data_IF_407786449796
#
_entry.id   IF_407786449796
#
_cell.length_a   1.000
_cell.length_b   1.000
_cell.length_c   1.000
_cell.angle_alpha   90.00
_cell.angle_beta   90.00
_cell.angle_gamma   90.00
#
_symmetry.space_group_name_H-M   'P 1'
#
loop_
_entity.id
_entity.type
_entity.pdbx_description
1 polymer ?
#
# COMPACT_ATOMS: atom_id res chain seq x y z
N UNK A 1 -21.68 5.66 6.23
CA UNK A 1 -21.12 5.35 5.38
C UNK A 1 -19.53 4.72 6.10
N UNK A 2 -19.18 4.70 6.82
CA UNK A 2 -18.01 4.99 7.95
C UNK A 2 -17.22 3.00 8.02
N UNK A 3 -16.85 2.81 7.00
CA UNK A 3 -16.18 1.67 6.95
C UNK A 3 -14.66 1.63 6.37
N UNK A 4 -14.57 2.79 6.65
CA UNK A 4 -13.02 3.23 6.48
C UNK A 4 -12.10 2.54 7.50
N UNK A 5 -11.45 1.64 6.55
CA UNK A 5 -10.12 0.87 7.03
C UNK A 5 -9.65 1.15 8.85
N UNK A 6 -10.48 -0.15 9.43
CA UNK A 6 -9.44 -0.56 10.22
C UNK A 6 -8.10 -1.72 9.41
N UNK A 7 -7.30 -0.81 9.84
CA UNK A 7 -6.00 -0.91 9.02
C UNK A 7 -4.97 -1.58 10.06
N UNK A 8 -5.26 -2.23 11.30
CA UNK A 8 -4.55 -2.43 12.41
C UNK A 8 -3.64 -3.14 11.77
N UNK A 9 -3.81 -4.03 10.93
CA UNK A 9 -2.85 -5.21 10.71
C UNK A 9 -1.59 -4.44 9.39
N UNK A 10 -2.08 -3.57 8.52
CA UNK A 10 -0.78 -2.88 7.79
C UNK A 10 -0.03 -1.85 8.68
N UNK A 11 -0.90 -1.13 9.93
CA UNK A 11 -0.06 -0.33 10.61
C UNK A 11 1.18 -1.63 11.45
N UNK A 12 1.10 -2.47 12.05
CA UNK A 12 2.05 -3.71 12.45
C UNK A 12 3.24 -4.14 11.70
N UNK A 13 4.18 -4.02 12.41
CA UNK A 13 5.85 -4.57 11.96
C UNK A 13 5.07 -5.58 11.08
N UNK A 14 5.63 -6.10 9.95
CA UNK A 14 5.39 -7.51 9.41
C UNK A 14 5.93 -8.43 9.84
N UNK A 15 6.87 -8.43 10.66
CA UNK A 15 7.22 -9.57 11.74
C UNK A 15 6.13 -9.48 12.85
N UNK A 16 5.32 -9.09 13.18
CA UNK A 16 4.51 -9.33 14.39
C UNK A 16 3.09 -9.40 13.88
N UNK A 17 2.81 -10.01 12.95
CA UNK A 17 1.67 -10.18 11.96
C UNK A 17 1.37 -11.69 12.36
N UNK A 18 0.10 -12.24 13.29
CA UNK A 18 -0.55 -13.38 12.89
C UNK A 18 -1.38 -13.64 12.12
N UNK A 19 -1.85 -14.87 11.81
CA UNK A 19 -2.52 -15.71 10.55
C UNK A 19 -3.84 -14.32 10.47
N UNK A 20 -4.71 -13.90 11.64
CA UNK A 20 -5.74 -13.43 11.42
C UNK A 20 -5.45 -12.15 10.79
N UNK A 21 -4.43 -11.35 11.36
CA UNK A 21 -4.07 -10.03 10.67
C UNK A 21 -3.69 -10.58 9.03
N UNK A 22 -3.07 -11.50 8.82
CA UNK A 22 -2.45 -11.61 7.66
C UNK A 22 -3.79 -11.61 6.32
N UNK A 23 -5.37 -12.62 7.10
CA UNK A 23 -6.36 -12.98 6.23
C UNK A 23 -6.90 -11.08 6.04
N UNK A 24 -6.93 -10.66 7.04
CA UNK A 24 -7.67 -9.02 7.49
C UNK A 24 -6.72 -8.46 5.85
N UNK A 25 -5.27 -8.50 5.79
CA UNK A 25 -4.51 -7.78 5.48
C UNK A 25 -4.64 -8.03 3.65
N UNK A 26 -4.71 -9.41 3.37
CA UNK A 26 -4.84 -10.22 2.22
C UNK A 26 -6.66 -9.51 1.86
N UNK A 27 -7.66 -9.83 2.67
CA UNK A 27 -9.02 -9.15 2.09
C UNK A 27 -9.00 -7.60 1.78
N UNK A 28 -8.49 -7.10 2.86
CA UNK A 28 -7.84 -5.18 2.72
C UNK A 28 -7.08 -4.77 0.95
N UNK A 29 -5.86 -6.03 0.80
CA UNK A 29 -5.15 -5.01 -0.72
C UNK A 29 -5.98 -6.00 -1.85
N UNK A 30 -7.18 -7.25 -2.04
CA UNK A 30 -7.82 -7.86 -2.61
C UNK A 30 -8.84 -6.48 -3.35
N UNK A 31 -9.19 -5.25 -2.43
CA UNK A 31 -10.58 -4.72 -2.27
C UNK A 31 -9.55 -3.90 -3.62
N UNK A 32 -8.17 -3.27 -3.92
CA UNK A 32 -7.82 -2.79 -5.02
C UNK A 32 -8.27 -3.20 -5.70
N UNK A 33 -8.69 -2.49 -7.02
CA UNK A 33 -8.46 -2.80 -8.34
C UNK A 33 -7.43 -3.09 -9.30
N UNK A 34 -6.53 -1.98 -8.65
CA UNK A 34 -5.09 -2.15 -9.38
C UNK A 34 -4.57 -3.76 -8.94
N UNK A 35 -4.87 -4.24 -8.10
CA UNK A 35 -4.34 -5.65 -7.90
C UNK A 35 -5.09 -6.66 -8.35
N UNK A 36 -6.46 -6.66 -8.68
CA UNK A 36 -7.44 -7.39 -9.56
C UNK A 36 -7.06 -8.54 -10.11
N UNK A 37 -5.85 -8.20 -11.18
CA UNK A 37 -4.68 -9.24 -11.92
C UNK A 37 -3.94 -10.62 -11.28
N UNK A 38 -3.44 -9.49 -10.37
CA UNK A 38 -2.30 -10.47 -9.14
C UNK A 38 -3.10 -11.51 -8.52
N UNK A 39 -2.19 -12.41 -8.84
CA UNK A 39 -2.50 -13.80 -8.25
C UNK A 39 -2.74 -13.72 -6.65
N UNK A 40 -3.45 -14.85 -5.92
CA UNK A 40 -3.61 -14.56 -4.61
C UNK A 40 -2.47 -14.89 -3.71
N UNK A 41 -1.40 -16.15 -4.30
CA UNK A 41 -0.18 -16.16 -3.58
C UNK A 41 1.00 -14.80 -3.61
N UNK A 42 0.36 -14.59 -4.46
CA UNK A 42 1.49 -12.94 -4.64
C UNK A 42 1.05 -11.61 -3.77
N UNK A 43 -0.54 -11.71 -4.02
CA UNK A 43 -0.89 -10.63 -2.23
C UNK A 43 -0.61 -11.25 -1.28
N UNK A 44 -1.01 -12.87 -1.36
CA UNK A 44 -0.42 -13.26 0.08
C UNK A 44 1.18 -12.92 0.79
N UNK A 45 1.73 -13.37 -0.55
CA UNK A 45 3.18 -13.01 -0.05
C UNK A 45 3.73 -11.16 0.12
N UNK A 46 2.86 -10.56 -0.47
CA UNK A 46 3.00 -9.28 0.02
C UNK A 46 2.52 -8.84 1.19
N UNK A 47 1.32 -9.35 1.59
CA UNK A 47 0.65 -9.48 2.96
C UNK A 47 1.96 -9.67 4.11
N UNK A 48 3.05 -10.32 3.79
CA UNK A 48 4.06 -10.74 4.98
C UNK A 48 5.19 -9.60 4.80
N UNK A 49 5.17 -8.70 3.71
CA UNK A 49 5.93 -8.18 3.50
C UNK A 49 6.01 -6.43 3.55
N UNK A 50 4.35 -6.11 3.07
CA UNK A 50 4.28 -4.84 3.12
C UNK A 50 3.96 -4.27 4.49
N UNK A 51 4.69 -2.52 4.34
CA UNK A 51 5.03 -1.59 5.58
C UNK A 51 3.63 -0.90 4.94
N UNK A 52 3.35 0.22 6.39
CA UNK A 52 2.61 1.25 6.37
C UNK A 52 3.65 1.98 6.73
N UNK A 53 3.93 3.10 5.34
CA UNK A 53 4.68 4.13 5.66
C UNK A 53 3.72 5.50 5.32
N UNK A 54 3.49 7.03 6.46
CA UNK A 54 3.44 7.97 6.56
C UNK A 54 4.55 9.20 5.67
N UNK A 55 4.25 9.81 5.16
CA UNK A 55 4.74 10.56 4.71
C UNK A 55 4.58 12.24 4.63
N UNK A 56 4.86 13.38 5.06
CA UNK A 56 4.60 14.51 5.12
C UNK A 56 4.51 15.34 3.69
N UNK A 57 4.25 16.34 3.56
CA UNK A 57 4.28 17.08 2.15
C UNK A 57 4.95 17.28 1.67
N UNK A 58 5.64 17.55 0.50
CA UNK A 58 6.59 18.13 0.42
C UNK A 58 7.79 16.67 0.15
N UNK A 59 7.75 15.62 1.14
CA UNK A 59 8.60 14.43 1.08
C UNK A 59 8.96 13.96 -0.13
N UNK A 60 10.36 14.01 -1.06
CA UNK A 60 10.54 13.27 -2.02
C UNK A 60 10.90 11.76 -1.75
N UNK A 61 9.91 10.44 -2.78
CA UNK A 61 9.78 9.34 -2.20
C UNK A 61 11.46 8.60 -2.89
N UNK A 62 11.48 9.23 -4.15
CA UNK A 62 12.23 8.49 -5.31
C UNK A 62 12.78 9.99 -6.43
N UNK A 63 13.79 10.22 -6.48
CA UNK A 63 14.76 10.83 -7.56
C UNK A 63 14.57 10.23 -9.12
N UNK A 64 14.57 10.88 -9.71
CA UNK A 64 15.31 10.25 -11.04
C UNK A 64 16.95 9.82 -11.02
N UNK A 65 16.90 8.65 -11.57
CA UNK A 65 18.13 7.73 -11.68
C UNK A 65 18.45 7.06 -10.60
N UNK A 66 17.95 7.13 -9.23
CA UNK A 66 18.00 6.20 -8.05
C UNK A 66 17.68 4.94 -8.13
N UNK A 67 17.90 4.14 -8.00
CA UNK A 67 17.57 2.22 -7.89
C UNK A 67 16.69 2.39 -6.78
N UNK A 68 15.16 1.72 -7.21
CA UNK A 68 14.27 1.63 -6.46
C UNK A 68 14.10 0.29 -5.90
N UNK A 69 13.93 0.31 -4.56
CA UNK A 69 14.03 -1.61 -3.67
C UNK A 69 12.43 -1.43 -3.51
N UNK A 70 11.89 -0.62 -3.80
CA UNK A 70 10.12 -0.88 -3.24
C UNK A 70 9.53 -0.31 -4.06
N UNK A 71 7.86 -0.09 -4.13
CA UNK A 71 6.87 0.60 -4.91
C UNK A 71 5.91 0.62 -3.84
N UNK A 72 4.89 1.44 -4.27
CA UNK A 72 3.66 2.27 -3.48
C UNK A 72 2.59 2.02 -3.78
N UNK A 73 1.61 1.36 -2.68
CA UNK A 73 0.28 2.00 -2.97
C UNK A 73 -0.35 2.95 -2.20
N UNK A 74 -0.71 4.50 -2.71
CA UNK A 74 -1.30 5.40 -2.60
C UNK A 74 -2.99 5.51 -1.74
N UNK A 75 -2.87 5.18 -0.21
CA UNK A 75 -3.58 4.77 0.05
C UNK A 75 -4.36 6.50 0.40
N UNK A 76 -3.74 7.32 0.99
CA UNK A 76 -4.92 8.58 1.33
C UNK A 76 -3.60 9.88 0.93
N UNK A 77 -4.43 11.33 0.71
CA UNK A 77 -3.64 12.05 -0.13
C UNK A 77 -3.25 12.35 -1.52
N UNK A 78 -2.32 13.11 -1.75
CA UNK A 78 -2.20 13.21 -3.18
C UNK A 78 -0.35 12.86 -3.42
N UNK A 79 0.15 12.30 -4.59
CA UNK A 79 1.50 12.39 -4.91
C UNK A 79 1.59 13.30 -6.04
N UNK A 80 2.75 13.94 -6.55
CA UNK A 80 3.40 14.70 -7.67
C UNK A 80 4.46 14.01 -8.33
N UNK A 81 4.33 13.61 -9.29
CA UNK A 81 5.28 12.43 -10.53
C UNK A 81 4.93 13.46 -11.89
N UNK A 82 6.21 13.77 -11.82
CA UNK A 82 6.13 14.27 -13.51
C UNK A 82 5.23 15.78 -14.01
N UNK A 83 5.38 16.61 -13.45
CA UNK A 83 4.06 17.62 -13.15
C UNK A 83 2.89 17.57 -13.43
N UNK A 84 2.72 16.23 -12.47
CA UNK A 84 1.06 15.65 -12.85
C UNK A 84 0.54 15.77 -11.26
N UNK A 85 -0.55 15.82 -10.62
CA UNK A 85 -0.75 15.13 -9.46
C UNK A 85 -1.66 14.31 -9.35
N UNK A 86 -1.51 13.17 -9.02
CA UNK A 86 -2.09 11.92 -9.00
C UNK A 86 -3.31 11.77 -7.30
N UNK A 87 -4.11 11.03 -7.58
CA UNK A 87 -5.29 11.12 -6.42
C UNK A 87 -5.74 9.14 -6.19
N UNK A 88 -5.40 8.66 -4.73
CA UNK A 88 -6.05 7.49 -4.89
C UNK A 88 -7.35 7.42 -5.44
N UNK A 89 -7.08 5.64 -6.26
CA UNK A 89 -8.18 5.22 -6.81
C UNK A 89 -8.58 5.79 -8.05
N UNK A 90 -7.90 6.79 -8.89
CA UNK A 90 -8.09 7.43 -9.88
C UNK A 90 -7.56 7.02 -10.76
N UNK A 91 -7.19 5.48 -10.82
CA UNK A 91 -6.32 4.64 -11.73
C UNK A 91 -6.54 3.95 -12.70
#
# INVERSE_FOLDING_TARGET
>A
MAQVLDLPALRLDPCDRDDEDLERLFAFLRSFRVLADVRDSAIRSICRFARYEYHEAEEVLFGCGEEISCWYILLSGSTFINGMMYLPGHW
#
